data_IF_893622334054
#
_entry.id   IF_893622334054
#
_cell.length_a   1.000
_cell.length_b   1.000
_cell.length_c   1.000
_cell.angle_alpha   90.00
_cell.angle_beta   90.00
_cell.angle_gamma   90.00
#
_symmetry.space_group_name_H-M   'P 1'
#
loop_
_entity.id
_entity.type
_entity.pdbx_description
1 polymer ?
#
# COMPACT_ATOMS: atom_id res chain seq x y z
N UNK A 1 9.55 14.65 -4.02
CA UNK A 1 9.66 13.01 -3.00
C UNK A 1 7.78 12.70 -2.86
N UNK A 2 7.29 12.03 -3.33
CA UNK A 2 5.67 11.36 -2.50
C UNK A 2 5.79 10.18 -1.81
N UNK A 3 4.51 10.87 -0.59
CA UNK A 3 4.76 10.46 0.81
C UNK A 3 3.31 10.09 0.82
N UNK A 4 2.84 8.30 1.40
CA UNK A 4 1.29 8.14 1.35
C UNK A 4 1.49 7.33 3.16
N UNK A 5 0.53 7.18 3.72
CA UNK A 5 0.08 6.35 4.16
C UNK A 5 -1.26 5.44 4.39
N UNK A 6 -1.73 4.33 4.02
CA UNK A 6 -2.56 3.94 4.12
C UNK A 6 -2.48 2.72 4.33
N UNK A 7 -3.66 1.99 5.23
CA UNK A 7 -4.06 0.97 5.99
C UNK A 7 -5.21 0.89 6.55
N UNK A 8 -5.55 -0.64 6.32
CA UNK A 8 -7.48 -1.31 6.34
C UNK A 8 -7.31 -2.49 7.23
N UNK A 9 -8.50 -2.98 7.79
CA UNK A 9 -9.07 -4.18 8.29
C UNK A 9 -8.71 -5.31 6.89
N UNK A 10 -8.77 -6.71 7.37
CA UNK A 10 -8.71 -8.08 6.37
C UNK A 10 -9.74 -7.52 5.52
N UNK A 11 -9.67 -7.63 4.01
CA UNK A 11 -10.59 -8.09 3.32
C UNK A 11 -10.68 -9.33 2.76
N UNK A 12 -9.92 -10.56 2.54
CA UNK A 12 -9.72 -11.46 2.40
C UNK A 12 -9.39 -12.24 3.92
N UNK A 13 -9.63 -13.80 4.17
CA UNK A 13 -9.11 -14.67 5.10
C UNK A 13 -7.88 -14.91 5.34
N UNK A 14 -7.03 -14.77 4.14
CA UNK A 14 -5.91 -15.48 3.87
C UNK A 14 -4.68 -14.32 4.46
N UNK A 15 -4.28 -14.35 5.46
CA UNK A 15 -3.21 -13.70 6.21
C UNK A 15 -2.35 -13.40 5.28
N UNK A 16 -1.93 -14.10 4.56
CA UNK A 16 -0.32 -13.93 3.43
C UNK A 16 -0.85 -13.21 2.28
N UNK A 17 -2.28 -13.39 1.59
CA UNK A 17 -2.78 -12.30 0.57
C UNK A 17 -3.35 -11.25 1.40
N UNK A 18 -3.62 -11.09 2.37
CA UNK A 18 -4.32 -9.91 2.78
C UNK A 18 -2.71 -8.69 2.72
N UNK A 19 -1.62 -9.35 3.31
CA UNK A 19 -0.47 -8.49 3.40
C UNK A 19 -0.49 -7.78 1.69
N UNK A 20 0.00 -9.16 0.80
CA UNK A 20 0.19 -8.59 -0.31
C UNK A 20 -1.10 -7.44 -0.89
N UNK A 21 -2.09 -7.45 -0.66
CA UNK A 21 -3.32 -6.69 -0.88
C UNK A 21 -3.07 -5.56 -0.28
N UNK A 22 -2.90 -5.08 1.03
CA UNK A 22 -2.50 -3.96 2.12
C UNK A 22 -1.30 -3.17 1.17
N UNK A 23 -0.23 -3.70 1.12
CA UNK A 23 0.98 -3.47 0.63
C UNK A 23 0.55 -2.73 -0.82
N UNK A 24 0.06 -3.67 -1.50
CA UNK A 24 -0.18 -3.14 -3.08
C UNK A 24 -0.80 -1.57 -3.49
N UNK A 25 -1.88 -1.76 -2.68
CA UNK A 25 -2.76 -0.82 -1.90
C UNK A 25 -1.97 0.62 -1.72
N UNK A 26 -0.78 0.72 -0.72
CA UNK A 26 -0.57 1.89 -0.36
C UNK A 26 1.04 1.95 -1.23
N UNK A 27 1.51 1.32 -1.95
CA UNK A 27 2.29 1.50 -2.90
C UNK A 27 1.57 2.29 -3.89
N UNK A 28 0.39 1.81 -4.77
CA UNK A 28 -0.49 2.49 -5.31
C UNK A 28 -0.67 4.05 -5.76
N UNK A 29 -0.20 4.44 -4.68
CA UNK A 29 -0.73 6.10 -4.35
C UNK A 29 0.68 6.84 -4.84
N UNK A 30 1.74 6.39 -4.74
CA UNK A 30 3.06 6.19 -5.19
C UNK A 30 3.03 6.68 -6.62
N UNK A 31 2.47 5.30 -7.47
CA UNK A 31 2.79 5.01 -9.06
C UNK A 31 1.30 5.84 -9.29
N UNK A 32 0.74 6.42 -8.34
CA UNK A 32 -0.67 7.17 -9.28
C UNK A 32 -0.17 8.46 -9.55
N UNK A 33 0.92 9.11 -9.19
CA UNK A 33 1.36 10.51 -9.30
C UNK A 33 2.80 10.24 -10.25
N UNK A 34 2.93 8.96 -11.01
CA UNK A 34 3.85 8.85 -11.62
C UNK A 34 5.34 8.59 -10.77
N UNK A 35 5.03 8.20 -9.73
CA UNK A 35 6.60 8.21 -8.80
C UNK A 35 7.04 6.57 -8.80
N UNK A 36 8.23 6.20 -8.47
CA UNK A 36 9.18 5.44 -8.47
C UNK A 36 9.15 4.96 -6.36
N UNK A 37 8.41 3.87 -5.81
CA UNK A 37 8.75 3.91 -4.42
C UNK A 37 9.97 3.48 -4.05
N UNK A 38 10.13 3.76 -2.83
CA UNK A 38 11.76 3.24 -2.74
C UNK A 38 12.35 2.73 -1.05
N UNK A 39 11.18 3.52 -0.30
CA UNK A 39 11.36 2.84 1.28
C UNK A 39 9.98 3.24 1.69
N UNK A 40 9.61 1.60 2.43
CA UNK A 40 8.08 1.35 3.02
C UNK A 40 8.84 1.24 4.19
N UNK A 41 7.89 1.98 5.21
CA UNK A 41 7.23 1.22 6.57
C UNK A 41 6.19 0.32 7.19
N UNK A 42 6.28 -0.61 7.99
CA UNK A 42 4.54 -1.13 8.05
C UNK A 42 4.15 0.21 9.24
N UNK A 43 2.61 -0.17 8.60
CA UNK A 43 1.97 0.04 9.84
C UNK A 43 0.85 -0.54 10.57
N UNK A 44 0.91 -1.20 11.86
CA UNK A 44 0.08 -2.11 11.97
C UNK A 44 -0.57 -1.92 13.41
N UNK A 45 -1.90 -2.51 13.26
CA UNK A 45 -2.85 -2.69 14.31
C UNK A 45 -3.18 -4.11 14.87
N UNK A 46 -2.67 -5.02 16.08
CA UNK A 46 -2.73 -6.43 16.02
C UNK A 46 -3.35 -6.67 17.44
N UNK A 47 -4.60 -7.58 17.40
CA UNK A 47 -5.37 -8.18 18.46
C UNK A 47 -4.06 -9.14 19.43
N UNK A 48 -3.90 -8.74 20.47
CA UNK A 48 -3.09 -9.28 21.72
C UNK A 48 -3.51 -11.09 21.84
N UNK A 49 -5.26 -10.89 21.37
CA UNK A 49 -5.63 -12.72 21.40
C UNK A 49 -5.80 -13.40 20.03
N UNK A 50 -4.76 -12.76 19.19
CA UNK A 50 -4.62 -13.46 17.96
C UNK A 50 -3.24 -14.35 17.81
N UNK A 51 -3.11 -15.21 17.19
CA UNK A 51 -1.81 -15.73 17.27
C UNK A 51 -0.90 -15.21 15.98
N UNK A 52 0.64 -14.98 16.98
CA UNK A 52 1.59 -13.87 16.29
C UNK A 52 1.79 -14.70 14.92
N UNK A 53 1.71 -16.05 14.65
CA UNK A 53 2.28 -16.44 13.35
C UNK A 53 1.17 -15.60 12.16
N UNK A 54 -0.14 -15.18 12.60
CA UNK A 54 -1.19 -14.53 11.76
C UNK A 54 -0.55 -12.91 11.16
N UNK A 55 0.25 -12.78 12.24
CA UNK A 55 0.80 -11.05 11.92
C UNK A 55 1.61 -11.82 11.02
N UNK A 56 3.15 -12.33 11.77
CA UNK A 56 4.06 -13.01 10.42
C UNK A 56 3.69 -13.02 9.10
N UNK A 57 2.91 -13.75 9.07
CA UNK A 57 2.02 -14.15 7.31
C UNK A 57 1.47 -12.92 6.56
N UNK A 58 0.83 -11.66 7.35
CA UNK A 58 0.88 -10.59 6.82
C UNK A 58 1.86 -9.90 6.35
N UNK A 59 2.72 -9.41 7.76
CA UNK A 59 4.14 -8.96 7.45
C UNK A 59 4.84 -9.59 5.88
N UNK A 60 4.75 -11.15 5.60
CA UNK A 60 5.61 -12.16 4.69
C UNK A 60 5.42 -11.31 3.25
N UNK A 61 3.52 -11.45 3.19
CA UNK A 61 2.74 -10.95 2.00
C UNK A 61 3.31 -9.39 2.09
N UNK A 62 2.97 -8.56 2.35
CA UNK A 62 3.47 -7.44 2.75
C UNK A 62 5.07 -6.78 2.18
N UNK A 63 6.27 -7.69 2.85
CA UNK A 63 7.39 -7.72 3.00
C UNK A 63 7.69 -8.23 0.73
N UNK A 64 6.99 -9.15 0.98
CA UNK A 64 7.27 -9.34 -0.85
C UNK A 64 6.71 -8.66 -1.85
N UNK A 65 5.61 -7.56 -1.63
CA UNK A 65 5.26 -6.97 -2.71
C UNK A 65 6.12 -5.16 -2.31
N UNK A 66 6.84 -5.03 -1.69
CA UNK A 66 7.56 -4.17 -1.60
C UNK A 66 8.64 -4.78 -2.13
N UNK A 67 9.15 -5.91 -1.80
CA UNK A 67 10.65 -6.31 -2.31
C UNK A 67 10.01 -6.25 -4.26
N UNK A 68 8.82 -6.87 -4.33
CA UNK A 68 8.37 -6.64 -6.24
C UNK A 68 8.28 -5.18 -6.89
N UNK A 69 8.36 -4.54 -5.89
CA UNK A 69 8.20 -3.07 -6.28
C UNK A 69 9.29 -2.25 -6.44
N UNK A 70 10.35 -3.18 -6.25
CA UNK A 70 11.99 -2.66 -5.82
C UNK A 70 12.55 -1.46 -5.06
N UNK A 71 11.29 -1.50 -3.85
CA UNK A 71 11.44 -0.69 -2.55
C UNK A 71 12.05 -1.64 -1.47
N UNK A 72 12.23 -0.61 -0.42
CA UNK A 72 12.79 -2.13 0.64
C UNK A 72 12.22 -1.24 1.79
N UNK A 73 12.17 -2.36 2.61
CA UNK A 73 11.28 -2.23 3.98
C UNK A 73 12.24 -2.29 5.11
N UNK A 74 12.05 -0.72 5.56
CA UNK A 74 13.10 -0.42 6.32
C UNK A 74 12.75 -0.52 8.07
N UNK A 75 11.46 -0.82 8.14
CA UNK A 75 11.02 -0.63 9.96
C UNK A 75 9.22 -0.70 9.86
N UNK A 76 9.06 -0.34 10.16
CA UNK A 76 7.33 0.24 11.00
C UNK A 76 7.06 0.26 12.40
N UNK A 77 5.97 0.85 12.86
CA UNK A 77 5.55 0.59 13.94
C UNK A 77 4.33 -0.30 14.33
N UNK A 78 4.12 -0.96 15.41
CA UNK A 78 2.56 -1.96 15.86
C UNK A 78 2.16 -1.73 17.13
N UNK A 79 0.72 -1.57 17.07
CA UNK A 79 0.32 -1.44 17.88
C UNK A 79 -0.80 -2.23 18.49
N UNK A 80 -0.79 -2.35 19.38
CA UNK A 80 -2.04 -3.00 20.13
C UNK A 80 -3.67 -2.66 20.06
N UNK A 81 -4.37 -3.46 19.02
CA UNK A 81 -5.71 -3.23 18.47
C UNK A 81 -6.85 -4.16 18.76
N UNK A 82 -8.35 -3.70 18.49
CA UNK A 82 -9.01 -4.76 18.73
C UNK A 82 -9.35 -5.28 17.56
N UNK A 83 -8.93 -4.79 16.69
CA UNK A 83 -9.07 -5.75 15.05
C UNK A 83 -7.27 -6.02 14.13
N UNK A 84 -7.03 -6.59 13.54
CA UNK A 84 -6.36 -6.49 12.65
C UNK A 84 -6.18 -5.55 11.72
N UNK A 85 -5.18 -4.59 11.97
CA UNK A 85 -4.86 -3.61 10.87
C UNK A 85 -3.46 -3.83 10.13
N UNK A 86 -3.74 -3.49 8.94
CA UNK A 86 -2.08 -3.67 7.77
C UNK A 86 -1.97 -2.43 6.67
N UNK A 87 -1.67 -1.89 6.57
CA UNK A 87 -0.51 -1.54 5.46
C UNK A 87 1.00 -0.76 5.63
N UNK A 88 0.88 -0.10 4.68
CA UNK A 88 2.45 0.68 4.73
C UNK A 88 2.34 2.01 4.65
N UNK A 89 3.22 2.78 5.15
CA UNK A 89 4.03 4.46 5.14
C UNK A 89 4.67 3.93 3.47
N UNK A 90 4.95 5.11 2.45
CA UNK A 90 5.34 4.11 1.10
C UNK A 90 6.32 6.05 1.35
N UNK A 91 7.30 6.17 0.75
CA UNK A 91 8.23 7.46 0.07
C UNK A 91 8.34 6.79 -1.18
N UNK A 92 8.55 7.44 -2.19
CA UNK A 92 8.98 7.55 -3.27
C UNK A 92 9.45 8.85 -4.40
N UNK A 93 9.56 8.71 -4.93
CA UNK A 93 10.22 10.08 -6.26
C UNK A 93 9.79 10.01 -7.72
N UNK A 94 9.70 11.14 -8.40
CA UNK A 94 9.29 11.63 -9.52
C UNK A 94 9.96 12.86 -9.76
N UNK A 95 10.23 13.44 -10.57
CA UNK A 95 10.82 14.16 -11.17
C UNK A 95 9.84 15.61 -11.39
N UNK A 96 9.84 16.91 -11.06
CA UNK A 96 8.93 18.11 -10.41
C UNK A 96 7.85 18.23 -11.79
N UNK A 97 8.68 17.67 -13.16
CA UNK A 97 7.92 18.04 -14.38
C UNK A 97 7.14 17.03 -14.67
N UNK A 98 7.27 15.90 -14.36
CA UNK A 98 6.50 14.38 -14.58
C UNK A 98 5.95 13.84 -13.55
N UNK A 99 5.38 14.54 -12.56
CA UNK A 99 4.11 14.44 -11.64
C UNK A 99 2.85 14.44 -12.78
N UNK A 100 2.48 13.24 -12.34
CA UNK A 100 1.12 13.36 -12.46
C UNK A 100 0.10 13.58 -11.42
N UNK A 101 -1.11 14.46 -12.21
CA UNK A 101 -1.83 15.74 -11.17
C UNK A 101 -3.06 15.00 -11.10
N UNK A 102 -3.78 15.08 -10.12
CA UNK A 102 -5.18 15.04 -10.02
C UNK A 102 -6.35 16.25 -10.77
N UNK A 103 -5.25 16.98 -11.56
CA UNK A 103 -6.34 17.75 -12.28
C UNK A 103 -5.33 18.47 -14.17
N UNK A 104 -6.25 18.88 -14.43
CA UNK A 104 -5.37 18.94 -16.21
C UNK A 104 -6.22 18.74 -17.11
N UNK A 105 -7.22 17.98 -16.99
CA UNK A 105 -8.27 17.35 -17.80
C UNK A 105 -8.50 18.68 -18.48
N UNK A 106 -8.65 18.52 -19.82
CA UNK A 106 -9.21 19.42 -21.02
C UNK A 106 -10.23 18.50 -21.95
N UNK A 107 -11.36 19.11 -22.51
CA UNK A 107 -12.50 19.02 -23.27
C UNK A 107 -11.77 18.10 -24.22
N UNK A 108 -12.06 16.51 -24.65
CA UNK A 108 -11.85 15.91 -25.80
C UNK A 108 -11.02 15.23 -25.43
N UNK A 109 -10.12 14.89 -24.22
CA UNK A 109 -8.85 14.06 -23.72
C UNK A 109 -9.92 12.64 -23.65
N UNK A 110 -8.88 11.47 -23.83
CA UNK A 110 -9.52 10.05 -23.66
C UNK A 110 -9.07 9.93 -22.53
N UNK A 111 -10.81 9.01 -21.66
CA UNK A 111 -10.28 8.66 -20.70
C UNK A 111 -10.32 6.96 -20.43
N UNK A 112 -9.02 6.79 -19.79
CA UNK A 112 -8.33 5.27 -20.61
C UNK A 112 -8.91 4.16 -18.68
N UNK A 113 -9.53 3.28 -18.72
CA UNK A 113 -9.60 2.73 -17.50
C UNK A 113 -8.51 1.36 -17.89
N UNK A 114 -7.51 1.60 -16.89
CA UNK A 114 -6.62 0.32 -16.66
C UNK A 114 -6.67 -0.56 -16.01
N UNK A 115 -7.62 -0.42 -15.10
CA UNK A 115 -8.13 -1.80 -14.49
C UNK A 115 -9.99 -1.48 -14.02
N UNK A 116 -10.47 -2.82 -13.90
CA UNK A 116 -11.73 -2.74 -13.46
C UNK A 116 -12.24 -2.03 -12.29
N UNK A 117 -12.90 -1.44 -11.92
CA UNK A 117 -13.34 -0.86 -10.93
C UNK A 117 -14.23 -1.72 -9.76
N UNK A 118 -14.32 -1.66 -8.79
CA UNK A 118 -15.39 -2.04 -7.49
C UNK A 118 -14.32 -2.60 -6.45
N UNK A 119 -13.14 -2.38 -6.52
CA UNK A 119 -12.88 -3.22 -5.13
C UNK A 119 -13.16 -1.82 -3.77
N UNK A 120 -13.58 -0.66 -4.22
CA UNK A 120 -14.38 -0.61 -2.61
C UNK A 120 -16.22 -0.60 -2.85
N UNK A 121 -16.66 -1.97 -3.45
CA UNK A 121 -17.89 -2.23 -3.50
C UNK A 121 -18.35 -2.93 -2.55
#
# INVERSE_FOLDING_TARGET
>A
MIQTVDFFTPVVDDPYTFGQIAAANSLSDVYAMGGEPKIALNVVGFPNCLDPSILADILRGGADKVKEAGAVLVGGHSVQDNEPKYGLCVSGFVHPEKIFKNYGCRPGDALILTKPIGSGV
#
